data_IF_976667776108
#
_entry.id   IF_976667776108
#
_cell.length_a   1.000
_cell.length_b   1.000
_cell.length_c   1.000
_cell.angle_alpha   90.00
_cell.angle_beta   90.00
_cell.angle_gamma   90.00
#
_symmetry.space_group_name_H-M   'P 1'
#
loop_
_entity.id
_entity.type
_entity.pdbx_description
1 polymer ?
#
# COMPACT_ATOMS: atom_id res chain seq x y z
N UNK A 1 4.03 30.39 15.92
CA UNK A 1 4.68 29.64 15.93
C UNK A 1 4.73 28.22 14.78
N UNK A 2 6.04 27.57 14.79
CA UNK A 2 5.95 26.73 13.71
C UNK A 2 5.20 25.66 13.77
N UNK A 3 4.60 25.63 12.93
CA UNK A 3 3.01 24.38 12.69
C UNK A 3 4.05 22.89 12.63
N UNK A 4 3.79 21.90 13.00
CA UNK A 4 3.61 20.48 13.29
C UNK A 4 4.07 19.99 12.08
N UNK A 5 4.91 19.50 11.60
CA UNK A 5 5.33 18.36 10.83
C UNK A 5 4.80 17.02 10.96
N UNK A 6 3.97 16.37 10.10
CA UNK A 6 3.14 15.75 10.57
C UNK A 6 3.23 14.12 9.33
N UNK A 7 3.08 13.10 9.75
CA UNK A 7 3.07 11.63 9.32
C UNK A 7 2.65 11.45 8.06
N UNK A 8 1.36 12.10 8.11
CA UNK A 8 0.39 12.28 6.94
C UNK A 8 0.05 13.85 6.57
N UNK A 9 0.41 14.13 5.11
CA UNK A 9 0.19 15.22 4.59
C UNK A 9 -1.06 15.88 4.06
N UNK A 10 -2.35 15.14 4.88
CA UNK A 10 -3.47 15.65 4.15
C UNK A 10 -3.96 16.90 3.88
N UNK A 11 -3.92 17.84 4.76
CA UNK A 11 -4.24 18.91 5.01
C UNK A 11 -3.06 20.40 3.99
N UNK A 12 -1.93 19.55 3.84
CA UNK A 12 -0.89 19.99 3.18
C UNK A 12 -1.03 20.14 1.44
N UNK A 13 -1.60 19.02 1.35
CA UNK A 13 -2.16 18.20 -0.54
C UNK A 13 -3.18 19.08 -0.15
N UNK A 14 -4.38 18.93 0.84
CA UNK A 14 -5.85 20.10 -0.14
C UNK A 14 -5.54 21.44 0.00
N UNK A 15 -4.41 21.73 0.84
CA UNK A 15 -4.30 23.24 0.77
C UNK A 15 -3.26 23.74 -0.71
N UNK A 16 -2.63 22.67 -0.99
CA UNK A 16 -1.81 22.70 -2.37
C UNK A 16 -2.66 22.53 -3.59
N UNK A 17 -3.73 21.51 -3.55
CA UNK A 17 -4.41 20.82 -4.62
C UNK A 17 -5.64 21.56 -5.05
N UNK A 18 -6.76 22.29 -3.87
CA UNK A 18 -7.70 22.11 -4.01
C UNK A 18 -8.36 22.95 -5.15
N UNK A 19 -7.28 23.16 -5.92
CA UNK A 19 -8.48 24.16 -7.49
C UNK A 19 -8.15 22.96 -8.31
N UNK A 20 -7.14 22.19 -8.52
CA UNK A 20 -6.82 20.84 -9.42
C UNK A 20 -7.86 20.05 -9.14
N UNK A 21 -8.57 19.57 -7.62
CA UNK A 21 -9.15 18.53 -7.81
C UNK A 21 -10.45 19.35 -7.54
N UNK A 22 -11.03 20.80 -7.82
CA UNK A 22 -12.31 21.05 -7.89
C UNK A 22 -12.33 21.36 -8.86
N UNK A 23 -11.37 21.65 -10.37
CA UNK A 23 -11.79 21.53 -11.54
C UNK A 23 -11.95 19.95 -12.36
N UNK A 24 -10.84 18.77 -11.81
CA UNK A 24 -11.72 17.27 -11.98
C UNK A 24 -12.47 17.05 -11.32
N UNK A 25 -13.33 17.19 -10.28
CA UNK A 25 -14.50 17.25 -9.92
C UNK A 25 -15.70 17.73 -10.69
N UNK A 26 -15.70 18.69 -11.54
CA UNK A 26 -16.40 19.29 -12.41
C UNK A 26 -16.56 19.17 -13.28
N UNK A 27 -14.85 18.49 -14.54
CA UNK A 27 -15.37 18.00 -15.44
C UNK A 27 -15.92 16.84 -15.36
N UNK A 28 -15.66 15.74 -14.10
CA UNK A 28 -16.16 14.09 -14.29
C UNK A 28 -17.68 14.68 -14.24
N UNK A 29 -18.49 15.90 -13.61
CA UNK A 29 -19.79 15.37 -13.63
C UNK A 29 -20.77 16.15 -14.60
N UNK A 30 -19.94 16.77 -16.09
CA UNK A 30 -20.16 17.00 -17.28
C UNK A 30 -20.65 15.72 -18.37
N UNK A 31 -19.74 14.46 -17.74
CA UNK A 31 -19.26 13.04 -18.70
C UNK A 31 -19.59 12.49 -17.03
N UNK A 32 -21.00 11.58 -16.68
CA UNK A 32 -20.98 10.99 -15.25
C UNK A 32 -20.52 9.46 -15.92
N UNK A 33 -21.40 8.97 -16.83
CA UNK A 33 -21.47 7.78 -17.15
C UNK A 33 -21.38 7.18 -18.41
N UNK A 34 -21.13 6.33 -18.53
CA UNK A 34 -21.38 5.95 -20.27
C UNK A 34 -22.38 4.95 -20.62
N UNK A 35 -23.30 4.43 -19.93
CA UNK A 35 -24.77 3.64 -20.01
C UNK A 35 -25.35 4.17 -18.87
N UNK A 36 -26.60 4.19 -19.36
CA UNK A 36 -27.73 4.70 -18.49
C UNK A 36 -27.92 3.81 -17.17
N UNK A 37 -27.58 2.47 -17.20
CA UNK A 37 -27.85 1.54 -15.97
C UNK A 37 -26.36 1.59 -15.11
N UNK A 38 -25.19 2.59 -15.57
CA UNK A 38 -24.21 3.16 -14.88
C UNK A 38 -23.29 2.33 -14.71
N UNK A 39 -23.53 0.55 -15.43
CA UNK A 39 -23.16 -0.42 -15.38
C UNK A 39 -21.57 -0.33 -16.37
N UNK A 40 -20.94 0.69 -16.82
CA UNK A 40 -19.92 0.76 -17.59
C UNK A 40 -19.12 2.05 -17.07
N UNK A 41 -17.99 1.75 -16.98
CA UNK A 41 -16.80 2.90 -16.16
C UNK A 41 -16.97 3.91 -16.95
N UNK A 42 -17.43 5.19 -16.09
CA UNK A 42 -17.26 6.54 -16.57
C UNK A 42 -15.89 7.19 -17.44
N UNK A 43 -15.96 8.23 -18.21
CA UNK A 43 -14.67 8.50 -18.43
C UNK A 43 -13.47 8.64 -17.56
N UNK A 44 -14.25 9.01 -16.33
CA UNK A 44 -12.87 9.46 -15.56
C UNK A 44 -11.94 8.10 -14.97
N UNK A 45 -13.14 6.67 -15.17
CA UNK A 45 -12.49 5.64 -14.46
C UNK A 45 -11.48 5.28 -15.74
N UNK A 46 -12.00 5.32 -17.15
CA UNK A 46 -11.29 4.73 -18.16
C UNK A 46 -9.90 5.62 -18.07
N UNK A 47 -9.57 6.92 -17.64
CA UNK A 47 -8.63 7.97 -17.75
C UNK A 47 -7.55 7.05 -16.72
N UNK A 48 -8.36 6.77 -15.91
CA UNK A 48 -7.58 6.23 -14.49
C UNK A 48 -7.14 4.88 -14.59
N UNK A 49 -7.75 3.93 -15.55
CA UNK A 49 -7.52 2.72 -16.01
C UNK A 49 -6.06 2.97 -16.89
N UNK A 50 -6.18 3.99 -17.74
CA UNK A 50 -5.12 4.02 -18.39
C UNK A 50 -3.85 4.92 -18.12
N UNK A 51 -4.11 5.56 -16.87
CA UNK A 51 -3.16 5.97 -16.02
C UNK A 51 -2.45 5.25 -15.43
N UNK A 52 -2.98 4.40 -14.61
CA UNK A 52 -2.45 3.10 -13.82
C UNK A 52 -1.62 2.28 -14.43
N UNK A 53 -2.10 1.95 -15.79
CA UNK A 53 -1.41 0.74 -16.44
C UNK A 53 0.04 1.50 -17.12
N UNK A 54 0.03 2.82 -17.70
CA UNK A 54 1.28 3.84 -17.89
C UNK A 54 1.78 3.94 -16.56
N UNK A 55 1.46 4.02 -15.73
CA UNK A 55 2.75 3.66 -14.48
C UNK A 55 2.88 3.01 -14.01
N UNK A 56 2.46 1.78 -13.75
CA UNK A 56 2.44 0.34 -13.25
C UNK A 56 3.24 -0.91 -14.02
N UNK A 57 2.62 -0.71 -15.25
CA UNK A 57 2.57 -1.39 -16.18
C UNK A 57 1.75 -2.39 -16.12
N UNK A 58 1.27 -3.00 -15.06
CA UNK A 58 0.11 -3.96 -15.05
C UNK A 58 -1.17 -3.66 -15.80
N UNK A 59 -1.93 -5.03 -16.56
CA UNK A 59 -2.80 -4.44 -17.80
C UNK A 59 -4.14 -4.49 -17.23
N UNK A 60 -4.33 -4.87 -16.23
CA UNK A 60 -5.82 -5.14 -15.81
C UNK A 60 -6.11 -4.19 -14.69
N UNK A 61 -7.23 -3.91 -14.41
CA UNK A 61 -8.01 -2.56 -13.29
C UNK A 61 -8.97 -3.14 -12.64
N UNK A 62 -9.37 -3.28 -11.94
CA UNK A 62 -10.75 -2.94 -11.29
C UNK A 62 -10.72 -2.33 -9.89
N UNK A 63 -11.62 -0.68 -10.14
CA UNK A 63 -11.03 -0.29 -8.96
C UNK A 63 -12.38 -0.49 -8.21
N UNK A 64 -11.88 -0.34 -6.55
CA UNK A 64 -12.70 -0.93 -5.02
C UNK A 64 -13.12 -0.10 -4.32
N UNK A 65 -14.09 -0.07 -3.58
CA UNK A 65 -14.50 0.67 -2.80
C UNK A 65 -13.11 1.43 -1.57
N UNK A 66 -12.33 0.41 -1.36
CA UNK A 66 -11.17 0.68 -0.51
C UNK A 66 -10.53 -0.51 -0.95
N UNK A 67 -8.93 -0.83 -0.38
CA UNK A 67 -8.17 -1.92 -0.52
C UNK A 67 -8.76 -3.06 -0.09
N UNK A 68 -9.30 -2.88 1.80
CA UNK A 68 -9.96 -4.32 2.36
C UNK A 68 -10.42 -5.00 0.97
N UNK A 69 -11.82 -4.25 0.67
CA UNK A 69 -12.65 -4.98 -0.35
C UNK A 69 -11.53 -5.66 -1.41
N UNK A 70 -10.58 -4.87 -1.79
CA UNK A 70 -9.65 -5.22 -3.12
C UNK A 70 -8.96 -7.27 -2.58
N UNK A 71 -8.24 -6.95 -1.27
CA UNK A 71 -7.98 -8.27 -0.81
C UNK A 71 -9.25 -9.40 -0.38
N UNK A 72 -9.80 -8.90 -0.09
CA UNK A 72 -11.05 -10.03 -0.12
C UNK A 72 -11.40 -10.82 -1.44
N UNK A 73 -11.78 -9.95 -2.22
CA UNK A 73 -11.59 -10.39 -3.73
C UNK A 73 -11.29 -11.28 -4.46
N UNK A 74 -9.38 -10.62 -3.94
CA UNK A 74 -8.16 -11.31 -4.23
C UNK A 74 -8.29 -12.64 -3.87
N UNK A 75 -8.38 -13.05 -2.23
CA UNK A 75 -8.83 -14.01 -1.43
C UNK A 75 -9.88 -15.22 -2.72
N UNK A 76 -10.80 -14.60 -2.70
CA UNK A 76 -11.69 -14.91 -3.15
C UNK A 76 -11.61 -15.59 -4.31
N UNK A 77 -10.59 -15.93 -5.17
CA UNK A 77 -10.83 -15.74 -6.96
C UNK A 77 -10.03 -17.00 -6.46
N UNK A 78 -9.52 -17.41 -5.14
CA UNK A 78 -7.79 -18.57 -5.18
C UNK A 78 -8.48 -19.20 -4.30
N UNK A 79 -9.88 -19.54 -3.02
CA UNK A 79 -10.11 -19.59 -1.89
C UNK A 79 -11.69 -19.59 -1.08
N UNK A 80 -11.52 -20.84 -0.27
CA UNK A 80 -13.23 -21.06 -0.08
C UNK A 80 -13.09 -20.85 1.62
N UNK A 81 -14.01 -21.11 2.06
CA UNK A 81 -14.01 -20.80 3.63
C UNK A 81 -13.54 -21.99 4.09
N UNK A 82 -12.09 -22.06 5.20
CA UNK A 82 -12.25 -23.09 5.59
C UNK A 82 -10.57 -23.57 5.19
N UNK A 83 -10.06 -22.67 3.77
CA UNK A 83 -8.82 -23.04 2.96
C UNK A 83 -7.66 -22.23 4.10
N UNK A 84 -6.67 -22.71 4.23
CA UNK A 84 -5.21 -22.10 4.90
C UNK A 84 -4.94 -21.29 3.84
N UNK A 85 -4.09 -19.59 4.30
CA UNK A 85 -4.01 -19.13 3.77
C UNK A 85 -2.35 -18.11 4.40
N UNK A 86 -1.24 -17.95 4.19
CA UNK A 86 -0.38 -17.55 4.92
C UNK A 86 0.02 -16.04 4.57
N UNK A 87 -0.17 -15.12 6.06
CA UNK A 87 0.24 -13.78 5.87
C UNK A 87 0.99 -13.10 6.26
N UNK A 88 1.82 -12.19 6.40
CA UNK A 88 2.89 -11.40 6.68
C UNK A 88 2.16 -11.09 8.66
N UNK A 89 3.15 -11.23 9.47
CA UNK A 89 2.81 -11.03 11.12
C UNK A 89 3.18 -9.46 11.02
N UNK A 90 3.40 -8.89 10.79
CA UNK A 90 3.10 -7.29 10.24
C UNK A 90 2.92 -6.63 9.13
N UNK A 91 2.21 -5.89 9.39
CA UNK A 91 1.52 -4.83 8.59
C UNK A 91 -0.33 -4.28 9.24
N UNK A 92 -0.55 -4.00 8.21
CA UNK A 92 -1.93 -2.74 8.57
C UNK A 92 -2.89 -4.25 8.55
N UNK A 93 -3.87 -3.74 9.71
CA UNK A 93 -5.03 -5.00 10.17
C UNK A 93 -5.39 -5.60 9.28
N UNK A 94 -6.25 -4.94 7.75
CA UNK A 94 -6.88 -5.65 6.72
C UNK A 94 -6.05 -6.97 6.55
N UNK A 95 -4.76 -6.68 6.70
CA UNK A 95 -3.40 -8.59 5.73
C UNK A 95 -4.56 -9.43 7.26
N UNK A 96 -4.34 -8.84 8.20
CA UNK A 96 -5.39 -10.22 8.92
C UNK A 96 -6.81 -10.38 8.71
N UNK A 97 -7.17 -9.17 9.06
CA UNK A 97 -8.64 -9.17 8.80
C UNK A 97 -9.43 -9.80 8.02
N UNK A 98 -9.20 -9.38 6.80
CA UNK A 98 -9.53 -9.70 5.41
C UNK A 98 -9.69 -10.91 5.40
N UNK A 99 -8.48 -12.01 5.27
CA UNK A 99 -9.27 -13.37 5.54
C UNK A 99 -10.02 -13.82 6.51
N UNK A 100 -9.68 -13.39 7.49
CA UNK A 100 -10.86 -14.04 8.67
C UNK A 100 -12.10 -13.59 8.83
N UNK A 101 -12.33 -12.58 7.90
CA UNK A 101 -13.71 -12.10 7.58
C UNK A 101 -14.16 -13.63 6.76
N UNK A 102 -13.52 -13.73 5.55
CA UNK A 102 -13.85 -14.79 4.47
C UNK A 102 -13.71 -16.15 5.67
N UNK A 103 -13.67 -16.38 6.61
CA UNK A 103 -13.56 -17.73 7.36
C UNK A 103 -12.52 -18.39 6.85
N UNK A 104 -11.37 -18.18 6.44
CA UNK A 104 -9.96 -18.61 6.17
C UNK A 104 -8.98 -18.96 7.38
N UNK A 105 -8.29 -19.96 7.45
CA UNK A 105 -7.66 -20.53 8.05
C UNK A 105 -6.26 -19.18 8.14
N UNK A 106 -5.99 -18.31 9.11
CA UNK A 106 -4.30 -17.69 8.94
C UNK A 106 -3.76 -18.34 9.70
N UNK A 107 -2.16 -18.62 8.73
CA UNK A 107 -1.28 -18.90 9.56
C UNK A 107 -0.22 -17.20 9.11
N UNK A 108 0.86 -17.07 9.96
CA UNK A 108 1.58 -15.94 9.75
C UNK A 108 2.83 -16.71 9.75
N UNK A 109 3.66 -15.40 8.69
CA UNK A 109 5.06 -15.74 8.66
C UNK A 109 5.54 -14.70 8.93
N UNK A 110 6.51 -14.75 9.88
CA UNK A 110 7.37 -13.39 10.51
C UNK A 110 8.51 -12.92 9.39
N UNK A 111 8.71 -11.92 9.98
CA UNK A 111 9.68 -10.50 9.08
C UNK A 111 10.77 -11.06 9.10
N UNK A 112 11.74 -10.05 7.69
CA UNK A 112 12.93 -9.98 8.23
C UNK A 112 13.48 -8.65 8.70
N UNK A 113 14.61 -7.94 8.98
CA UNK A 113 14.96 -6.64 9.35
C UNK A 113 14.85 -5.00 9.04
N UNK A 114 13.81 -5.56 7.46
CA UNK A 114 12.92 -4.56 6.60
C UNK A 114 11.70 -4.44 7.13
N UNK A 115 11.09 -4.94 7.70
CA UNK A 115 9.87 -5.32 7.97
C UNK A 115 8.97 -6.08 7.24
N UNK A 116 9.48 -6.43 6.45
CA UNK A 116 8.73 -7.22 5.63
C UNK A 116 8.65 -9.03 5.63
N UNK A 117 8.16 -9.28 4.67
CA UNK A 117 8.43 -11.09 5.09
C UNK A 117 9.62 -11.31 4.97
N UNK A 118 9.87 -12.53 5.81
CA UNK A 118 10.97 -13.60 5.67
C UNK A 118 10.51 -14.21 4.56
N UNK A 119 11.71 -14.62 3.40
CA UNK A 119 11.01 -15.60 2.74
C UNK A 119 11.57 -16.98 2.55
N UNK A 120 12.44 -16.95 3.68
CA UNK A 120 12.70 -18.22 4.13
C UNK A 120 11.65 -19.29 4.87
N UNK A 121 11.17 -18.11 6.08
CA UNK A 121 10.33 -18.61 7.03
C UNK A 121 8.47 -18.73 5.85
N UNK A 122 8.32 -18.17 4.95
CA UNK A 122 7.68 -18.35 3.92
C UNK A 122 7.38 -19.30 3.35
N UNK A 123 8.65 -19.91 2.93
CA UNK A 123 9.13 -20.74 1.71
C UNK A 123 8.65 -22.32 2.93
N UNK A 124 9.27 -22.21 3.76
CA UNK A 124 9.09 -23.16 4.93
C UNK A 124 7.78 -23.51 5.14
N UNK A 125 7.37 -22.09 5.55
CA UNK A 125 5.49 -22.48 5.90
C UNK A 125 4.74 -22.97 4.76
N UNK A 126 4.48 -22.78 3.83
CA UNK A 126 4.45 -23.36 2.04
C UNK A 126 4.24 -24.77 1.83
N UNK A 127 5.53 -25.16 2.53
CA UNK A 127 6.00 -26.71 2.48
C UNK A 127 5.13 -27.54 3.70
N UNK A 128 4.83 -26.73 4.74
CA UNK A 128 4.04 -27.22 6.39
C UNK A 128 2.75 -27.75 6.09
N UNK A 129 1.87 -25.59 5.57
CA UNK A 129 0.76 -25.64 5.67
C UNK A 129 -0.08 -26.04 4.13
N UNK A 130 0.86 -25.85 2.98
CA UNK A 130 0.10 -25.80 1.20
C UNK A 130 -1.03 -25.24 1.52
N UNK A 131 -1.13 -23.66 1.92
CA UNK A 131 -1.89 -22.93 1.81
C UNK A 131 -2.48 -22.62 -0.05
N UNK A 132 -3.36 -22.53 0.21
CA UNK A 132 -4.50 -21.97 -0.96
C UNK A 132 -3.70 -20.69 -1.56
N UNK A 133 -3.34 -19.10 -0.92
CA UNK A 133 -2.72 -18.22 -1.17
C UNK A 133 -1.74 -17.99 0.00
N UNK A 134 -1.01 -17.01 -0.51
CA UNK A 134 -0.08 -16.47 0.25
C UNK A 134 -0.37 -14.78 -0.18
N UNK A 135 -0.02 -14.07 1.16
CA UNK A 135 -0.02 -12.50 1.01
C UNK A 135 1.27 -11.86 1.45
N UNK A 136 1.73 -10.96 0.35
CA UNK A 136 3.41 -10.53 0.60
C UNK A 136 2.29 -8.75 0.20
N UNK A 137 2.95 -8.16 2.21
CA UNK A 137 2.96 -6.77 1.94
C UNK A 137 4.11 -5.74 1.94
N UNK A 138 3.79 -4.99 0.68
CA UNK A 138 5.12 -4.00 0.75
C UNK A 138 4.84 -3.13 1.50
N UNK A 139 5.61 -3.28 3.07
CA UNK A 139 5.09 -2.69 4.20
C UNK A 139 6.37 -0.89 3.97
N UNK A 140 5.64 0.11 4.20
CA UNK A 140 6.83 0.89 4.42
C UNK A 140 6.61 1.92 2.77
N UNK A 141 6.45 0.60 1.95
CA UNK A 141 7.30 1.44 0.21
C UNK A 141 8.40 0.57 0.04
N UNK A 142 8.74 -0.51 0.92
CA UNK A 142 9.94 -1.34 0.06
C UNK A 142 9.01 -2.64 -0.44
N UNK A 143 9.68 -2.25 -1.67
CA UNK A 143 9.09 -3.16 -2.56
C UNK A 143 9.55 -5.29 -2.64
N UNK A 144 9.30 -5.75 -1.76
CA UNK A 144 9.74 -7.34 -1.62
C UNK A 144 9.84 -8.11 -3.14
N UNK A 145 10.83 -8.27 -3.55
CA UNK A 145 10.96 -9.62 -4.62
C UNK A 145 10.24 -10.69 -4.48
N UNK A 146 8.49 -10.96 -5.13
CA UNK A 146 8.09 -12.49 -4.96
C UNK A 146 8.93 -13.15 -5.65
N UNK A 147 9.54 -12.99 -6.93
CA UNK A 147 10.24 -13.93 -7.57
C UNK A 147 10.66 -15.25 -7.20
N UNK A 148 10.95 -14.67 -5.85
CA UNK A 148 11.83 -15.72 -4.85
C UNK A 148 10.41 -16.80 -4.49
N UNK A 149 9.52 -16.73 -4.69
CA UNK A 149 8.19 -17.34 -4.41
C UNK A 149 7.74 -18.11 -5.40
N UNK A 150 8.01 -17.78 -6.69
CA UNK A 150 7.48 -18.54 -7.52
C UNK A 150 7.22 -19.82 -7.78
N UNK A 151 9.18 -20.06 -7.50
CA UNK A 151 9.41 -22.37 -8.06
C UNK A 151 8.26 -22.97 -7.14
N UNK A 152 8.15 -22.40 -5.70
CA UNK A 152 7.60 -23.32 -4.27
C UNK A 152 6.02 -23.03 -4.70
N UNK A 153 5.59 -21.75 -5.20
CA UNK A 153 4.16 -21.67 -5.10
C UNK A 153 3.69 -22.28 -5.92
N UNK A 154 4.43 -22.38 -7.26
CA UNK A 154 3.99 -23.37 -8.61
C UNK A 154 3.93 -24.68 -8.29
N UNK A 155 4.88 -25.38 -7.43
CA UNK A 155 5.34 -26.96 -7.20
C UNK A 155 3.72 -27.08 -6.15
N UNK A 156 3.29 -26.24 -5.20
CA UNK A 156 2.44 -26.30 -4.63
C UNK A 156 1.28 -25.87 -4.95
N UNK A 157 0.98 -25.60 -6.48
CA UNK A 157 -0.30 -24.60 -6.57
C UNK A 157 -0.92 -23.60 -5.63
N UNK A 158 -0.05 -23.08 -5.13
CA UNK A 158 -0.68 -21.94 -3.95
C UNK A 158 -0.33 -20.23 -4.64
N UNK A 159 -1.67 -19.38 -5.00
CA UNK A 159 -1.41 -18.03 -5.53
C UNK A 159 -0.89 -17.36 -4.34
N UNK A 160 -0.36 -16.56 -5.30
CA UNK A 160 0.83 -14.97 -5.06
C UNK A 160 -0.16 -13.75 -4.89
N UNK A 161 -0.72 -13.03 -3.91
CA UNK A 161 -1.13 -11.72 -3.58
C UNK A 161 -0.59 -11.06 -3.21
N UNK A 162 -0.21 -9.24 -3.85
CA UNK A 162 0.86 -8.84 -3.30
C UNK A 162 -0.41 -7.32 -2.81
N UNK A 163 -0.33 -7.33 -1.71
CA UNK A 163 -0.42 -5.97 -0.77
C UNK A 163 0.47 -4.34 -0.93
N UNK A 164 0.42 -3.60 -2.37
CA UNK A 164 0.85 -2.91 -2.61
C UNK A 164 0.44 -1.17 -1.90
N UNK A 165 -0.56 -1.36 -0.55
CA UNK A 165 -1.02 -0.17 -0.70
C UNK A 165 -0.30 1.00 -0.12
N UNK A 166 0.98 0.55 0.51
CA UNK A 166 2.05 1.72 0.84
C UNK A 166 2.77 1.71 -0.54
N UNK A 167 2.75 1.26 -1.49
CA UNK A 167 3.75 1.06 -2.87
C UNK A 167 3.32 1.12 -4.44
N UNK A 168 2.41 2.20 -4.63
CA UNK A 168 1.57 2.39 -5.63
C UNK A 168 2.94 3.54 -6.75
N UNK A 169 3.92 2.47 -7.45
CA UNK A 169 5.35 3.27 -7.89
C UNK A 169 5.11 2.93 -9.54
N UNK A 170 5.87 3.63 -10.09
CA UNK A 170 6.26 3.71 -11.95
C UNK A 170 7.53 1.96 -11.13
N UNK A 171 7.97 1.79 -12.25
CA UNK A 171 8.98 0.54 -13.15
C UNK A 171 10.40 1.11 -12.28
N UNK A 172 10.70 2.13 -13.39
CA UNK A 172 12.39 2.98 -13.11
C UNK A 172 12.15 4.10 -12.09
N UNK A 173 13.44 3.88 -11.24
CA UNK A 173 14.12 2.83 -10.76
C UNK A 173 14.90 1.75 -10.04
N UNK A 174 12.90 1.19 -9.73
CA UNK A 174 13.02 -0.25 -8.90
C UNK A 174 13.58 -1.12 -9.50
N UNK A 175 14.12 -2.14 -9.11
CA UNK A 175 14.63 -3.49 -9.73
C UNK A 175 12.99 -4.62 -9.36
N UNK A 176 12.34 -4.49 -9.06
CA UNK A 176 11.42 -5.16 -8.63
C UNK A 176 9.99 -4.31 -9.58
N UNK A 177 9.25 -5.13 -10.55
CA UNK A 177 8.10 -4.53 -11.16
C UNK A 177 6.67 -5.36 -10.03
N UNK A 178 5.45 -4.56 -9.53
CA UNK A 178 4.39 -4.85 -9.53
C UNK A 178 4.00 -5.59 -9.99
N UNK A 179 3.53 -6.89 -10.44
CA UNK A 179 2.51 -7.73 -10.84
C UNK A 179 3.25 -8.72 -11.32
N UNK A 180 4.80 -8.69 -11.60
CA UNK A 180 5.25 -9.51 -12.62
C UNK A 180 5.12 -11.17 -12.41
N UNK A 181 5.21 -11.21 -10.81
CA UNK A 181 5.29 -12.82 -10.28
C UNK A 181 4.14 -13.21 -9.59
N UNK A 182 2.84 -12.46 -9.46
CA UNK A 182 1.86 -12.59 -8.69
C UNK A 182 0.62 -12.38 -9.63
N UNK A 183 -0.15 -13.01 -8.94
CA UNK A 183 -1.51 -13.40 -9.84
C UNK A 183 -2.50 -12.41 -9.72
N UNK A 184 -2.41 -11.09 -8.97
CA UNK A 184 -2.92 -10.33 -7.94
C UNK A 184 -2.55 -9.16 -7.36
N UNK A 185 -2.64 -7.94 -7.74
CA UNK A 185 -2.13 -6.80 -7.02
C UNK A 185 -3.00 -5.89 -6.56
N UNK A 186 -3.13 -5.98 -4.76
CA UNK A 186 -3.64 -4.80 -4.47
C UNK A 186 -2.99 -3.55 -4.03
N UNK A 187 -4.13 -2.34 -4.77
CA UNK A 187 -3.64 -0.93 -3.96
C UNK A 187 -4.49 -0.25 -3.21
N UNK A 188 -4.26 0.57 -2.65
CA UNK A 188 -5.15 1.62 -1.64
C UNK A 188 -5.23 2.59 -2.05
N UNK A 189 -5.83 3.54 -2.41
CA UNK A 189 -5.92 4.78 -2.50
C UNK A 189 -6.74 5.97 -1.66
N UNK A 190 -6.48 5.44 -0.80
CA UNK A 190 -7.44 5.92 0.71
C UNK A 190 -6.58 7.70 1.01
N UNK A 191 -7.44 8.36 1.37
CA UNK A 191 -6.88 9.64 1.66
C UNK A 191 -5.25 10.19 2.32
N UNK A 192 -5.09 8.64 3.26
CA UNK A 192 -3.60 8.86 3.71
C UNK A 192 -2.08 8.62 2.99
N UNK A 193 -3.06 7.88 1.76
CA UNK A 193 -1.92 7.47 0.78
C UNK A 193 -1.70 8.94 -0.39
N UNK A 194 -0.36 8.36 -1.01
CA UNK A 194 0.05 9.05 -2.14
C UNK A 194 0.37 8.10 -3.58
N UNK A 195 -0.14 8.63 -4.59
CA UNK A 195 -1.09 9.10 -4.50
C UNK A 195 -2.93 8.64 -3.91
N UNK A 196 -3.83 9.23 -3.44
CA UNK A 196 -4.84 9.20 -3.06
C UNK A 196 -6.51 10.29 -3.03
N UNK A 197 -7.81 9.00 -3.18
CA UNK A 197 -8.49 9.81 -3.04
C UNK A 197 -8.78 11.14 -2.21
N UNK A 198 -9.98 11.57 -1.87
CA UNK A 198 -10.12 12.58 -0.78
C UNK A 198 -10.82 11.98 0.54
N UNK A 199 -11.52 10.56 0.16
CA UNK A 199 -12.04 9.88 1.25
C UNK A 199 -11.24 8.12 0.62
N UNK A 200 -11.98 6.88 1.16
CA UNK A 200 -11.19 5.66 0.84
C UNK A 200 -11.31 5.56 -0.74
N UNK A 201 -10.56 4.91 -1.19
CA UNK A 201 -10.25 4.37 -2.08
C UNK A 201 -9.38 2.85 -2.67
N UNK A 202 -9.37 2.11 -3.28
CA UNK A 202 -8.61 0.58 -3.19
C UNK A 202 -8.81 0.58 -5.35
N UNK A 203 -8.28 -0.47 -5.49
CA UNK A 203 -7.74 -1.30 -7.06
C UNK A 203 -7.47 -2.74 -6.34
N UNK A 204 -7.83 -3.76 -7.24
CA UNK A 204 -7.47 -5.00 -7.69
C UNK A 204 -6.68 -5.34 -9.33
N UNK A 205 -5.34 -5.18 -9.29
CA UNK A 205 -4.61 -5.43 -10.47
C UNK A 205 -4.45 -6.67 -10.85
N UNK A 206 -4.24 -7.14 -12.23
CA UNK A 206 -3.63 -8.31 -12.50
C UNK A 206 -3.51 -8.32 -14.08
N UNK A 207 -1.84 -9.06 -14.32
CA UNK A 207 -1.71 -9.31 -15.40
C UNK A 207 -2.95 -10.43 -16.33
N UNK A 208 -3.40 -11.24 -15.96
CA UNK A 208 -4.27 -12.29 -16.22
C UNK A 208 -5.45 -11.81 -16.85
N UNK A 209 -5.57 -12.06 -17.84
CA UNK A 209 -7.50 -11.64 -18.22
C UNK A 209 -8.77 -12.49 -18.02
N UNK A 210 -8.11 -14.01 -17.54
CA UNK A 210 -9.27 -14.31 -17.33
C UNK A 210 -9.84 -13.82 -15.55
N UNK A 211 -8.80 -13.61 -14.86
CA UNK A 211 -8.99 -13.12 -13.56
C UNK A 211 -9.60 -12.01 -13.80
N UNK A 212 -9.28 -10.76 -15.12
CA UNK A 212 -9.85 -9.74 -14.87
C UNK A 212 -11.32 -9.83 -15.25
N UNK A 213 -11.62 -10.85 -15.91
CA UNK A 213 -12.78 -11.07 -16.51
C UNK A 213 -13.78 -11.66 -15.08
N UNK A 214 -13.43 -12.07 -14.14
CA UNK A 214 -13.89 -12.84 -12.65
C UNK A 214 -14.11 -12.04 -12.09
N UNK A 215 -12.78 -10.99 -11.42
CA UNK A 215 -13.02 -10.03 -10.65
C UNK A 215 -14.18 -8.90 -11.02
N UNK A 216 -14.07 -8.56 -12.25
CA UNK A 216 -15.24 -7.87 -12.85
C UNK A 216 -16.51 -8.39 -12.41
N UNK A 217 -17.13 -9.65 -12.68
CA UNK A 217 -18.23 -10.24 -12.01
C UNK A 217 -18.20 -10.11 -11.22
N UNK A 218 -17.01 -10.87 -9.80
CA UNK A 218 -17.38 -10.32 -8.75
C UNK A 218 -18.08 -9.16 -8.10
N UNK A 219 -17.31 -8.21 -8.68
CA UNK A 219 -17.64 -6.35 -8.39
C UNK A 219 -18.93 -6.12 -8.91
N UNK A 220 -19.77 -6.73 -9.56
CA UNK A 220 -20.81 -5.86 -10.62
C UNK A 220 -21.98 -6.95 -10.23
N UNK A 221 -22.16 -7.87 -9.00
CA UNK A 221 -23.14 -8.56 -8.67
C UNK A 221 -23.87 -9.60 -9.85
N UNK A 222 -22.78 -9.89 -10.69
CA UNK A 222 -23.28 -10.44 -12.15
C UNK A 222 -23.05 -12.21 -11.65
N UNK A 223 -24.25 -12.84 -11.60
CA UNK A 223 -24.24 -13.80 -11.01
C UNK A 223 -23.33 -14.99 -12.28
N UNK A 224 -22.17 -15.53 -11.67
CA UNK A 224 -21.74 -16.20 -12.39
C UNK A 224 -21.58 -17.41 -11.62
N UNK A 225 -21.17 -18.22 -12.47
CA UNK A 225 -21.49 -20.04 -11.47
C UNK A 225 -20.50 -19.73 -9.98
N UNK A 226 -19.87 -18.81 -9.85
CA UNK A 226 -19.21 -18.51 -8.32
C UNK A 226 -20.03 -18.32 -7.14
N UNK A 227 -21.32 -18.03 -7.36
CA UNK A 227 -22.06 -17.53 -6.39
C UNK A 227 -21.79 -16.30 -5.32
N UNK A 228 -20.97 -15.76 -5.82
CA UNK A 228 -20.07 -14.48 -4.77
C UNK A 228 -20.18 -13.52 -5.67
N UNK A 229 -21.05 -12.57 -5.54
CA UNK A 229 -20.89 -10.99 -6.04
C UNK A 229 -20.73 -9.92 -4.58
N UNK A 230 -20.40 -8.88 -5.08
CA UNK A 230 -20.35 -7.73 -4.03
C UNK A 230 -20.04 -6.16 -5.04
N UNK A 231 -20.68 -5.57 -4.37
CA UNK A 231 -20.69 -3.83 -4.88
C UNK A 231 -19.52 -3.53 -4.52
N UNK A 232 -18.44 -3.15 -5.08
CA UNK A 232 -17.40 -2.53 -4.50
C UNK A 232 -16.68 -1.76 -5.48
N UNK A 233 -16.50 -0.66 -6.17
CA UNK A 233 -16.90 0.37 -7.06
C UNK A 233 -15.80 1.56 -6.47
N UNK A 234 -14.77 2.41 -6.69
CA UNK A 234 -14.63 3.24 -6.46
C UNK A 234 -15.57 4.28 -7.37
N UNK A 235 -16.18 4.87 -6.62
CA UNK A 235 -17.19 6.28 -7.35
C UNK A 235 -16.40 7.34 -8.47
N UNK A 236 -17.11 8.17 -9.14
CA UNK A 236 -16.83 8.87 -10.70
C UNK A 236 -16.04 9.93 -9.85
N UNK A 237 -16.29 10.78 -8.94
CA UNK A 237 -15.44 11.98 -8.97
C UNK A 237 -14.19 11.51 -7.93
N UNK A 238 -14.09 10.65 -6.94
CA UNK A 238 -12.68 9.58 -6.27
C UNK A 238 -11.99 8.98 -7.76
N UNK A 239 -12.65 8.75 -8.84
CA UNK A 239 -11.61 8.59 -9.69
C UNK A 239 -11.35 9.93 -10.41
N UNK A 240 -11.94 10.68 -10.68
CA UNK A 240 -11.09 11.49 -11.30
C UNK A 240 -9.80 12.38 -10.48
N UNK A 241 -10.15 12.86 -8.90
CA UNK A 241 -8.90 13.16 -8.32
C UNK A 241 -8.05 12.24 -8.17
N UNK A 242 -8.04 10.68 -7.92
CA UNK A 242 -7.13 9.83 -7.84
C UNK A 242 -6.33 10.28 -9.44
N UNK A 243 -7.27 10.44 -10.57
CA UNK A 243 -6.23 10.32 -11.83
C UNK A 243 -5.28 11.83 -11.61
N UNK A 244 -6.14 13.31 -11.08
CA UNK A 244 -5.80 14.46 -11.07
C UNK A 244 -4.29 14.32 -10.13
N UNK A 245 -4.34 13.31 -8.86
CA UNK A 245 -3.19 13.45 -7.91
C UNK A 245 -2.00 12.87 -8.03
N UNK A 246 -2.25 11.76 -9.02
CA UNK A 246 -1.42 10.92 -9.96
C UNK A 246 -0.54 12.01 -11.16
N UNK A 247 -1.46 12.78 -11.88
CA UNK A 247 -0.68 13.94 -12.52
C UNK A 247 -0.14 14.43 -11.93
N UNK A 248 -0.39 15.18 -10.84
CA UNK A 248 0.34 16.33 -9.93
C UNK A 248 1.56 15.65 -9.24
N UNK A 249 1.34 14.13 -8.75
CA UNK A 249 2.91 13.70 -8.22
C UNK A 249 3.54 13.54 -9.34
N UNK A 250 3.47 13.48 -10.32
CA UNK A 250 4.72 13.37 -11.77
C UNK A 250 5.76 14.99 -11.89
N UNK A 251 3.89 15.76 -12.06
CA UNK A 251 4.39 17.06 -12.44
C UNK A 251 5.14 17.85 -11.40
N UNK A 252 5.18 17.96 -10.18
CA UNK A 252 5.85 18.33 -9.38
C UNK A 252 6.71 18.10 -8.83
N UNK A 253 7.26 16.45 -9.30
CA UNK A 253 8.41 15.56 -9.38
C UNK A 253 8.46 15.72 -7.18
N UNK A 254 7.18 15.10 -7.12
CA UNK A 254 7.17 15.05 -5.86
C UNK A 254 7.60 13.51 -5.18
N UNK A 255 8.40 12.53 -5.54
CA UNK A 255 8.84 11.34 -5.50
C UNK A 255 10.11 11.69 -4.91
N UNK A 256 10.94 12.73 -6.01
CA UNK A 256 12.27 12.73 -5.72
C UNK A 256 12.11 13.71 -4.59
N UNK A 257 11.12 15.08 -4.23
CA UNK A 257 10.97 15.49 -2.65
C UNK A 257 11.35 14.49 -1.41
N UNK A 258 9.77 13.52 -1.48
CA UNK A 258 10.39 12.51 -0.70
C UNK A 258 11.82 11.67 -0.24
N UNK A 259 12.64 11.48 -1.69
CA UNK A 259 13.74 10.77 -1.65
C UNK A 259 14.70 12.03 -1.14
N UNK A 260 14.59 13.41 -1.16
CA UNK A 260 15.45 13.98 -0.74
C UNK A 260 15.20 14.36 1.11
N UNK A 261 13.96 14.00 1.42
CA UNK A 261 13.45 14.16 2.79
C UNK A 261 14.27 13.00 3.70
N UNK A 262 13.89 12.07 2.72
CA UNK A 262 15.25 10.40 3.23
C UNK A 262 15.91 10.57 3.74
N UNK A 263 16.64 10.99 2.35
CA UNK A 263 18.62 11.40 2.58
C UNK A 263 19.02 12.00 3.55
N UNK A 264 18.15 13.16 3.65
CA UNK A 264 18.42 13.83 5.04
C UNK A 264 18.32 13.71 6.02
N UNK A 265 17.27 12.37 6.41
CA UNK A 265 16.96 12.00 7.48
C UNK A 265 18.39 10.75 7.78
N UNK A 266 18.62 10.30 6.76
CA UNK A 266 19.84 8.77 6.65
C UNK A 266 21.29 9.56 6.99
N UNK A 267 21.48 10.82 6.83
CA UNK A 267 23.00 11.55 6.79
C UNK A 267 22.82 12.02 8.31
N UNK A 268 21.75 12.97 8.84
CA UNK A 268 21.79 13.67 9.85
C UNK A 268 21.31 13.06 11.17
N UNK A 269 20.69 11.55 11.06
CA UNK A 269 19.81 10.80 12.33
C UNK A 269 20.97 9.84 12.66
N UNK A 270 21.50 9.67 14.26
CA UNK A 270 22.26 8.66 14.24
C UNK A 270 21.68 7.50 14.56
N UNK A 271 20.94 6.97 13.91
CA UNK A 271 19.67 5.38 13.78
C UNK A 271 20.00 4.94 12.62
N UNK A 272 19.36 3.34 12.82
CA UNK A 272 19.54 2.62 11.30
C UNK A 272 18.12 2.80 11.02
N UNK A 273 18.27 3.36 9.60
CA UNK A 273 17.54 3.06 8.73
C UNK A 273 16.76 2.31 8.05
N UNK A 274 15.58 2.45 7.39
CA UNK A 274 14.89 1.45 6.27
C UNK A 274 15.46 2.19 5.12
N UNK A 275 15.93 1.56 4.57
CA UNK A 275 16.31 2.32 2.91
C UNK A 275 17.09 1.13 2.31
N UNK A 276 16.71 1.36 0.80
CA UNK A 276 17.66 0.80 0.09
C UNK A 276 17.18 0.96 -2.10
N UNK A 277 17.38 0.43 -2.92
CA UNK A 277 16.88 0.87 -3.78
C UNK A 277 15.46 0.63 -4.04
N UNK A 278 15.37 -0.55 -3.69
CA UNK A 278 13.55 -0.69 -4.00
C UNK A 278 12.54 -0.07 -2.98
N UNK A 279 13.03 1.00 -1.95
CA UNK A 279 12.30 1.71 -1.35
C UNK A 279 12.03 3.20 -1.59
N UNK A 280 10.56 3.21 -1.53
CA UNK A 280 9.50 4.67 -2.15
C UNK A 280 9.39 5.60 -0.77
N UNK A 281 9.70 5.26 -0.22
CA UNK A 281 9.62 6.07 1.57
C UNK A 281 8.09 6.28 1.31
N UNK A 282 7.41 5.73 1.42
CA UNK A 282 6.26 6.07 1.76
C UNK A 282 5.28 6.03 3.18
N UNK A 283 6.43 5.55 3.79
CA UNK A 283 7.04 5.91 5.24
C UNK A 283 8.28 6.10 5.80
N UNK A 284 8.72 6.98 6.67
CA UNK A 284 10.41 6.85 6.85
C UNK A 284 10.39 6.18 8.15
N UNK A 285 11.12 4.75 8.66
CA UNK A 285 11.25 4.10 9.54
C UNK A 285 13.02 4.40 10.11
N UNK A 286 13.03 4.78 11.37
CA UNK A 286 14.34 4.39 12.39
C UNK A 286 14.15 3.29 13.38
N UNK A 287 15.16 2.51 13.19
CA UNK A 287 14.97 1.77 14.19
C UNK A 287 16.32 2.03 15.54
N UNK A 288 15.75 1.97 16.66
CA UNK A 288 15.99 2.30 17.57
C UNK A 288 16.17 1.21 19.20
N UNK A 289 17.19 1.54 20.12
CA UNK A 289 17.10 0.30 21.22
C UNK A 289 15.84 0.25 21.92
N UNK A 290 14.83 -0.44 22.08
CA UNK A 290 14.29 -0.88 23.04
C UNK A 290 13.93 0.18 24.08
N UNK A 291 14.56 0.50 24.99
CA UNK A 291 14.09 0.92 25.66
C UNK A 291 14.56 2.69 25.85
N UNK A 292 15.01 2.68 24.58
CA UNK A 292 15.19 4.58 24.57
C UNK A 292 14.05 4.94 23.65
N UNK A 293 13.25 4.08 22.88
CA UNK A 293 12.09 4.34 21.77
C UNK A 293 11.50 5.53 22.24
N UNK A 294 10.58 5.40 23.67
CA UNK A 294 10.09 6.43 24.10
C UNK A 294 10.51 7.86 24.22
N UNK A 295 11.92 7.93 24.86
CA UNK A 295 12.66 9.22 25.04
C UNK A 295 12.67 9.69 23.18
N UNK A 296 13.23 8.73 22.83
CA UNK A 296 13.53 9.30 21.04
C UNK A 296 11.98 9.54 20.12
N UNK A 297 10.67 9.28 20.60
CA UNK A 297 9.62 9.88 20.11
C UNK A 297 9.23 11.10 20.52
N UNK A 298 9.30 11.24 22.08
CA UNK A 298 9.06 12.65 22.85
C UNK A 298 10.45 13.55 22.63
N UNK A 299 11.54 13.54 22.39
CA UNK A 299 12.22 14.96 21.70
C UNK A 299 12.21 14.94 20.28
N UNK A 300 11.79 13.99 19.60
CA UNK A 300 11.29 14.73 18.08
C UNK A 300 10.12 15.40 18.17
N UNK A 301 8.94 15.04 19.06
CA UNK A 301 7.97 15.63 19.19
C UNK A 301 8.07 16.56 19.57
N UNK A 302 8.75 17.40 21.11
CA UNK A 302 9.33 18.54 21.15
C UNK A 302 9.72 19.45 20.45
N UNK A 303 10.14 19.03 18.98
CA UNK A 303 10.60 19.89 18.13
C UNK A 303 9.51 19.94 16.95
N UNK A 304 8.24 19.75 17.50
CA UNK A 304 6.91 19.15 16.53
C UNK A 304 7.05 18.43 15.05
N UNK A 305 8.13 17.75 14.80
CA UNK A 305 8.25 16.77 14.22
C UNK A 305 7.48 15.13 14.65
N UNK A 306 6.68 15.27 14.20
CA UNK A 306 4.86 14.12 14.63
C UNK A 306 5.76 12.50 14.58
N UNK A 307 6.97 12.41 15.15
CA UNK A 307 7.14 10.99 15.10
C UNK A 307 6.05 9.51 16.04
N UNK A 308 5.77 8.35 15.65
CA UNK A 308 5.33 8.08 16.69
C UNK A 308 5.61 6.23 16.29
N UNK A 309 5.24 5.91 17.11
CA UNK A 309 5.42 3.78 16.52
C UNK A 309 4.89 3.51 15.70
N UNK A 310 5.69 2.11 15.36
CA UNK A 310 5.00 1.93 14.31
C UNK A 310 3.52 0.98 14.76
N UNK A 311 2.79 0.27 13.56
CA UNK A 311 1.67 -0.86 14.16
C UNK A 311 2.13 -1.70 14.91
N UNK A 312 1.03 -2.04 15.86
CA UNK A 312 1.25 -3.37 16.48
C UNK A 312 0.89 -4.35 15.31
N UNK A 313 2.26 -5.93 16.28
CA UNK A 313 2.37 -7.14 14.94
C UNK A 313 0.45 -7.36 14.94
N UNK A 314 0.21 -8.44 13.68
CA UNK A 314 -1.28 -9.05 13.99
C UNK A 314 -1.50 -10.34 14.73
N UNK A 315 -0.35 -10.64 15.05
CA UNK A 315 -0.18 -11.80 16.00
C UNK A 315 1.21 -11.79 17.19
N UNK A 316 0.89 -12.38 18.12
CA UNK A 316 1.61 -12.11 19.24
C UNK A 316 3.34 -13.31 19.39
N UNK A 317 2.84 -14.32 18.25
CA UNK A 317 3.50 -15.22 18.43
C UNK A 317 5.39 -15.52 17.17
N UNK A 318 4.61 -14.07 16.72
CA UNK A 318 6.34 -14.02 15.42
C UNK A 318 7.13 -13.05 16.07
N UNK A 319 8.68 -13.52 16.64
CA UNK A 319 9.60 -13.05 17.61
C UNK A 319 9.67 -12.20 16.71
N UNK A 320 10.53 -11.87 15.27
CA UNK A 320 10.71 -10.87 14.61
C UNK A 320 9.98 -9.89 14.80
N UNK A 321 8.85 -9.93 14.48
CA UNK A 321 7.44 -8.75 13.83
C UNK A 321 7.46 -8.33 15.30
N UNK A 322 7.48 -9.12 16.37
CA UNK A 322 7.10 -8.05 18.55
C UNK A 322 8.83 -7.14 18.03
N UNK A 323 10.33 -7.69 18.07
CA UNK A 323 10.80 -7.34 18.18
C UNK A 323 11.37 -5.96 17.62
N UNK A 324 10.63 -6.04 16.36
CA UNK A 324 10.63 -5.02 15.13
C UNK A 324 9.50 -3.58 15.82
N UNK A 325 9.20 -4.33 16.55
CA UNK A 325 7.43 -3.13 16.71
C UNK A 325 8.07 -2.25 18.07
N UNK A 326 8.91 -2.64 19.00
CA UNK A 326 9.57 -2.34 20.31
C UNK A 326 10.29 -1.29 19.75
N UNK A 327 11.13 -1.32 18.66
CA UNK A 327 12.10 -1.00 18.34
C UNK A 327 11.89 0.20 17.38
N UNK A 328 11.26 0.07 16.40
CA UNK A 328 10.58 0.65 14.77
C UNK A 328 9.79 2.02 15.58
N UNK A 329 10.47 3.54 14.61
CA UNK A 329 10.08 4.79 14.92
C UNK A 329 9.22 5.07 13.53
N UNK A 330 8.21 5.31 13.06
CA UNK A 330 7.62 6.42 12.10
C UNK A 330 8.05 7.75 11.85
N UNK A 331 8.53 8.49 10.94
CA UNK A 331 9.15 10.06 10.97
C UNK A 331 7.84 10.27 9.70
N UNK A 332 7.81 11.38 10.00
CA UNK A 332 7.51 12.07 8.74
C UNK A 332 8.32 12.12 7.37
N UNK A 333 8.03 11.51 6.41
CA UNK A 333 8.58 11.88 5.20
C UNK A 333 7.11 11.76 4.00
N UNK A 334 7.36 12.99 3.49
CA UNK A 334 6.54 13.57 2.49
C UNK A 334 6.25 14.68 1.60
N UNK A 335 6.08 15.09 0.65
CA UNK A 335 6.65 16.28 -0.29
C UNK A 335 6.36 17.53 0.10
N UNK A 336 5.93 17.91 1.15
CA UNK A 336 5.21 19.17 1.94
C UNK A 336 6.24 19.67 3.07
N UNK A 337 7.12 18.90 3.22
CA UNK A 337 8.19 19.02 4.15
C UNK A 337 9.20 19.98 3.64
N UNK A 338 9.52 21.48 4.15
CA UNK A 338 11.19 22.08 4.10
C UNK A 338 11.62 21.57 4.88
N UNK A 339 12.83 21.07 3.83
CA UNK A 339 14.20 20.84 4.64
C UNK A 339 14.94 21.85 5.74
N UNK A 340 15.05 22.70 4.99
CA UNK A 340 15.67 23.84 6.06
C UNK A 340 14.57 23.61 7.34
N UNK A 341 13.59 23.91 7.19
CA UNK A 341 12.90 24.12 8.88
C UNK A 341 13.04 22.73 9.35
N UNK A 342 13.26 21.64 8.42
CA UNK A 342 13.22 20.16 9.26
C UNK A 342 14.81 20.16 9.44
N UNK A 343 15.33 20.86 9.10
CA UNK A 343 17.44 20.78 9.89
C UNK A 343 17.15 21.73 10.76
N UNK A 344 16.56 22.94 10.95
CA UNK A 344 16.75 23.73 11.89
C UNK A 344 15.90 23.31 13.31
N UNK A 345 15.42 22.01 13.35
CA UNK A 345 14.21 21.46 14.69
C UNK A 345 15.55 20.31 14.79
N UNK A 346 15.64 19.31 13.77
CA UNK A 346 17.17 18.41 13.88
C UNK A 346 18.15 18.36 14.73
N UNK A 347 18.39 19.92 14.26
CA UNK A 347 20.08 20.19 15.32
C UNK A 347 19.84 20.99 16.96
N UNK A 348 18.24 20.92 17.21
CA UNK A 348 18.33 21.22 18.63
C UNK A 348 18.04 19.64 19.74
N UNK A 349 18.53 18.20 18.92
CA UNK A 349 17.89 17.56 19.53
C UNK A 349 18.94 16.34 19.17
N UNK A 350 20.15 16.58 18.22
CA UNK A 350 21.48 16.16 18.07
C UNK A 350 22.47 17.06 18.54
#
# INVERSE_FOLDING_TARGET
>A
MPKAIACIPHKHRMEAHRVDYLRAISDAMDHPFQSEDGREPSTAHLLLEQTCRNYTGIKYWQFTNCCTDSLQIAFSLFTSAGDTVIVPAYGWRAVANAPKFMKLQVEYCDIDDTGNIDIQDMISKIEVFKPKAILVVHNFGTLVDVSQLTDICAKYNVAIIEDAAPSFTMGEPYTYQLGSYSDAVCFSFDFTKSPGCLGAGGALATNDKLLKDRIKSICSHTTNNLGIGTKSYLDTVSAAVLNKDIELINKNNYRQRRVNIATYYINNLPYKTLSGQNYIYHRFIILTDRNKKQAVIEALNSQKILAKSVFKPNTGVCRRAQEFYHRAIELPCHQFIDIDDLDSRIKKIT
#
